data_IF_027663766080
#
_entry.id   IF_027663766080
#
_cell.length_a   1.000
_cell.length_b   1.000
_cell.length_c   1.000
_cell.angle_alpha   90.00
_cell.angle_beta   90.00
_cell.angle_gamma   90.00
#
_symmetry.space_group_name_H-M   'P 1'
#
loop_
_entity.id
_entity.type
_entity.pdbx_description
1 polymer ?
#
# COMPACT_ATOMS: atom_id res chain seq x y z
N UNK A 1 -3.57 -17.51 8.18
CA UNK A 1 -2.12 -18.37 9.20
C UNK A 1 -1.89 -17.13 10.14
N UNK A 2 -1.25 -16.05 9.25
CA UNK A 2 -0.65 -14.86 9.84
C UNK A 2 -1.33 -14.45 10.74
N UNK A 3 -2.51 -13.95 10.60
CA UNK A 3 -3.59 -12.78 11.48
C UNK A 3 -3.99 -13.83 12.49
N UNK A 4 -4.41 -14.88 12.69
CA UNK A 4 -4.07 -15.70 14.11
C UNK A 4 -3.10 -16.03 14.30
N UNK A 5 -1.82 -15.89 14.27
CA UNK A 5 -0.28 -15.86 14.68
C UNK A 5 -0.09 -14.59 15.38
N UNK A 6 -1.06 -13.63 14.69
CA UNK A 6 -0.58 -12.21 15.52
C UNK A 6 -2.23 -12.16 16.77
N UNK A 7 -3.30 -13.15 16.42
CA UNK A 7 -4.05 -12.90 17.61
C UNK A 7 -4.68 -13.94 18.47
N UNK A 8 -3.68 -14.94 18.42
CA UNK A 8 -3.66 -16.20 19.41
C UNK A 8 -2.97 -16.26 19.97
N UNK A 9 -3.53 -16.35 21.96
CA UNK A 9 -2.72 -16.01 22.92
C UNK A 9 -1.62 -16.97 23.07
N UNK A 10 -1.71 -18.45 22.59
CA UNK A 10 -0.86 -19.31 22.99
C UNK A 10 0.03 -19.73 21.76
N UNK A 11 1.12 -19.12 21.33
CA UNK A 11 2.09 -19.95 20.44
C UNK A 11 2.55 -21.06 20.28
N UNK A 12 1.34 -22.14 19.97
CA UNK A 12 1.82 -23.70 20.02
C UNK A 12 2.90 -23.75 18.84
N UNK A 13 2.59 -22.93 17.64
CA UNK A 13 3.46 -23.08 16.66
C UNK A 13 5.24 -22.92 17.11
N UNK A 14 5.07 -22.42 18.16
CA UNK A 14 7.08 -21.76 18.58
C UNK A 14 7.14 -23.03 19.30
N UNK A 15 6.48 -24.34 19.77
CA UNK A 15 6.85 -25.30 20.69
C UNK A 15 7.67 -26.32 19.68
N UNK A 16 8.52 -26.53 19.98
CA UNK A 16 9.67 -28.00 18.97
C UNK A 16 8.59 -29.02 19.56
N UNK A 17 8.12 -29.54 18.29
CA UNK A 17 7.70 -30.98 17.83
C UNK A 17 6.07 -30.81 17.92
N UNK A 18 5.21 -29.61 18.60
CA UNK A 18 4.09 -28.62 18.47
C UNK A 18 3.78 -27.57 17.38
N UNK A 19 5.10 -27.10 16.98
CA UNK A 19 5.18 -26.54 15.61
C UNK A 19 5.19 -26.31 14.50
N UNK A 20 6.02 -26.44 13.32
CA UNK A 20 6.16 -26.06 12.55
C UNK A 20 6.57 -27.73 11.96
N UNK A 21 7.18 -28.71 12.44
CA UNK A 21 7.37 -29.63 12.86
C UNK A 21 7.15 -30.86 13.24
N UNK A 22 7.03 -31.85 12.52
CA UNK A 22 5.77 -32.89 13.16
C UNK A 22 5.93 -33.55 14.74
N UNK A 23 4.60 -33.95 15.55
CA UNK A 23 3.37 -34.48 14.63
C UNK A 23 2.34 -33.80 14.61
N UNK A 24 2.27 -32.47 15.21
CA UNK A 24 1.42 -31.47 15.10
C UNK A 24 0.71 -30.83 13.86
N UNK A 25 1.59 -30.25 13.32
CA UNK A 25 0.95 -29.86 11.80
C UNK A 25 -0.03 -30.66 11.30
N UNK A 26 0.58 -31.77 11.56
CA UNK A 26 -0.46 -33.35 10.42
C UNK A 26 -1.48 -33.35 11.53
N UNK A 27 -1.88 -32.95 13.07
CA UNK A 27 -3.40 -32.67 13.61
C UNK A 27 -4.36 -31.57 13.57
N UNK A 28 -3.30 -30.55 13.28
CA UNK A 28 -4.21 -29.46 13.15
C UNK A 28 -4.78 -29.44 11.41
N UNK A 29 -6.06 -29.03 11.23
CA UNK A 29 -6.29 -28.96 9.45
C UNK A 29 -5.73 -28.13 8.86
N UNK A 30 -5.99 -27.00 9.66
CA UNK A 30 -5.48 -25.43 8.86
C UNK A 30 -4.23 -25.84 8.81
N UNK A 31 -3.02 -26.07 9.70
CA UNK A 31 -1.49 -26.16 9.01
C UNK A 31 -1.42 -26.96 8.19
N UNK A 32 -2.25 -28.31 8.39
CA UNK A 32 -1.71 -29.31 7.05
C UNK A 32 -2.33 -28.36 6.09
N UNK A 33 -3.22 -27.75 6.07
CA UNK A 33 -3.85 -27.02 4.48
C UNK A 33 -2.44 -26.04 4.52
N UNK A 34 -2.31 -25.24 5.14
CA UNK A 34 -1.22 -23.83 4.88
C UNK A 34 -0.02 -24.53 4.53
N UNK A 35 0.71 -25.71 5.14
CA UNK A 35 2.38 -26.30 4.62
C UNK A 35 1.86 -26.96 3.51
N UNK A 36 0.52 -27.54 2.81
CA UNK A 36 0.16 -28.24 1.79
C UNK A 36 0.07 -26.93 0.75
N UNK A 37 -0.19 -25.99 0.90
CA UNK A 37 -0.44 -24.27 0.33
C UNK A 37 0.99 -23.95 -0.12
N UNK A 38 1.76 -23.83 0.91
CA UNK A 38 3.47 -23.18 0.98
C UNK A 38 3.96 -24.49 0.16
N UNK A 39 4.42 -25.73 0.27
CA UNK A 39 4.91 -26.85 -0.33
C UNK A 39 4.65 -26.57 -2.17
N UNK A 40 3.28 -26.31 -2.19
CA UNK A 40 2.63 -26.03 -3.86
C UNK A 40 3.32 -24.43 -4.55
N UNK A 41 3.41 -23.66 -4.12
CA UNK A 41 3.96 -22.16 -3.49
C UNK A 41 5.87 -22.16 -3.63
N UNK A 42 6.17 -22.98 -3.08
CA UNK A 42 7.83 -23.11 -2.99
C UNK A 42 8.25 -24.18 -4.72
N UNK A 43 7.15 -25.24 -4.56
CA UNK A 43 7.60 -25.85 -5.76
C UNK A 43 7.82 -25.30 -7.05
N UNK A 44 6.45 -24.36 -7.01
CA UNK A 44 6.67 -23.75 -8.18
C UNK A 44 7.61 -22.59 -8.72
N UNK A 45 7.81 -21.84 -7.36
CA UNK A 45 9.12 -21.07 -7.37
C UNK A 45 10.38 -21.52 -7.60
N UNK A 46 10.82 -22.81 -7.28
CA UNK A 46 11.56 -23.40 -7.19
C UNK A 46 11.84 -24.20 -8.62
N UNK A 47 11.19 -24.23 -9.46
CA UNK A 47 11.14 -24.18 -10.82
C UNK A 47 11.54 -23.47 -11.40
N UNK A 48 10.58 -21.92 -11.40
CA UNK A 48 11.30 -20.78 -11.70
C UNK A 48 12.21 -20.59 -11.84
N UNK A 49 12.98 -20.64 -10.22
CA UNK A 49 14.32 -20.17 -10.26
C UNK A 49 15.33 -20.91 -11.10
N UNK A 50 15.02 -22.73 -10.77
CA UNK A 50 15.88 -23.51 -11.49
C UNK A 50 15.94 -22.47 -13.18
N UNK A 51 14.99 -22.27 -13.65
CA UNK A 51 14.53 -22.66 -14.97
C UNK A 51 15.63 -21.12 -15.29
N UNK A 52 15.49 -20.16 -14.85
CA UNK A 52 16.36 -18.62 -14.46
C UNK A 52 17.40 -18.96 -14.34
N UNK A 53 18.34 -19.57 -13.23
CA UNK A 53 19.23 -19.60 -13.11
C UNK A 53 20.24 -20.65 -13.90
N UNK A 54 19.50 -21.88 -14.99
CA UNK A 54 20.14 -22.55 -15.59
C UNK A 54 20.53 -21.38 -16.88
N UNK A 55 19.68 -20.67 -17.03
CA UNK A 55 20.37 -19.35 -18.58
C UNK A 55 20.84 -18.31 -17.58
N UNK A 56 21.87 -18.72 -16.66
CA UNK A 56 22.46 -17.07 -16.17
C UNK A 56 23.41 -16.40 -16.92
N UNK A 57 23.69 -15.14 -17.38
CA UNK A 57 24.71 -14.65 -17.61
C UNK A 57 25.35 -13.28 -16.82
N UNK A 58 25.79 -13.08 -15.99
CA UNK A 58 26.23 -12.69 -15.12
C UNK A 58 26.85 -11.47 -15.44
N UNK A 59 26.39 -10.29 -14.61
CA UNK A 59 26.36 -9.28 -15.85
C UNK A 59 26.35 -7.95 -14.37
N UNK A 60 27.24 -6.96 -14.84
CA UNK A 60 27.49 -5.62 -13.63
C UNK A 60 25.45 -4.67 -13.85
N UNK A 61 25.81 -4.06 -12.51
CA UNK A 61 24.58 -3.24 -12.43
C UNK A 61 24.39 -2.15 -13.38
N UNK A 62 25.63 -1.29 -14.15
CA UNK A 62 25.13 -0.55 -14.82
C UNK A 62 25.42 -1.08 -15.96
N UNK A 63 25.24 -2.40 -17.06
CA UNK A 63 24.99 -3.01 -17.94
C UNK A 63 22.94 -3.69 -18.02
N UNK A 64 22.69 -3.71 -16.69
CA UNK A 64 21.89 -4.52 -16.46
C UNK A 64 20.61 -2.74 -16.31
N UNK A 65 21.08 -2.30 -15.51
CA UNK A 65 20.51 -0.87 -15.98
C UNK A 65 20.04 -0.09 -17.28
N UNK A 66 21.19 -0.16 -18.43
CA UNK A 66 21.20 0.21 -19.68
C UNK A 66 20.04 -0.95 -20.27
N UNK A 67 19.92 -2.09 -20.08
CA UNK A 67 19.63 -2.83 -20.76
C UNK A 67 18.33 -2.70 -21.27
N UNK A 68 18.13 -2.72 -22.75
CA UNK A 68 17.35 -2.44 -23.70
C UNK A 68 16.28 -3.58 -23.17
N UNK A 69 14.86 -3.23 -21.95
CA UNK A 69 14.49 -4.04 -22.03
C UNK A 69 12.96 -4.37 -22.97
N UNK A 70 12.57 -3.41 -23.78
CA UNK A 70 11.45 -3.87 -25.04
C UNK A 70 12.29 -4.64 -25.82
N UNK A 71 13.37 -5.57 -26.00
CA UNK A 71 13.44 -6.60 -26.62
C UNK A 71 14.23 -7.43 -25.59
N UNK A 72 14.30 -7.91 -24.07
CA UNK A 72 14.81 -8.75 -23.32
C UNK A 72 13.12 -9.77 -23.49
N UNK A 73 13.60 -11.06 -23.53
CA UNK A 73 12.97 -11.99 -23.86
C UNK A 73 11.91 -12.78 -22.37
N UNK A 74 12.66 -12.72 -20.96
CA UNK A 74 12.60 -12.12 -19.46
C UNK A 74 12.92 -10.43 -19.08
N UNK A 75 11.96 -10.30 -18.67
CA UNK A 75 11.91 -8.60 -17.93
C UNK A 75 11.70 -8.51 -16.44
N UNK A 76 11.90 -10.37 -15.99
CA UNK A 76 11.00 -10.46 -14.42
C UNK A 76 12.03 -9.75 -13.32
N UNK A 77 11.98 -9.47 -12.79
CA UNK A 77 13.02 -9.04 -11.51
C UNK A 77 13.78 -10.53 -11.17
N UNK A 78 12.84 -11.47 -10.85
CA UNK A 78 13.95 -12.70 -11.05
C UNK A 78 15.17 -13.12 -11.80
N UNK A 79 14.83 -12.55 -12.87
CA UNK A 79 16.10 -12.46 -13.93
C UNK A 79 17.10 -12.11 -13.69
N UNK A 80 16.64 -10.12 -13.45
CA UNK A 80 17.32 -9.25 -13.16
C UNK A 80 18.27 -9.58 -11.57
N UNK A 81 17.65 -10.36 -10.73
CA UNK A 81 18.23 -10.32 -9.68
C UNK A 81 19.23 -11.72 -9.58
N UNK A 82 18.88 -12.53 -10.60
CA UNK A 82 20.13 -13.54 -10.63
C UNK A 82 21.02 -13.38 -11.51
N UNK A 83 21.00 -12.50 -12.55
CA UNK A 83 22.02 -11.90 -13.26
C UNK A 83 22.75 -10.62 -12.60
N UNK A 84 22.36 -9.83 -11.34
CA UNK A 84 23.35 -9.18 -10.61
C UNK A 84 23.76 -10.02 -9.51
N UNK A 85 23.02 -10.98 -8.64
CA UNK A 85 23.76 -11.11 -7.44
C UNK A 85 24.53 -12.44 -7.53
N UNK A 86 25.29 -12.44 -8.84
CA UNK A 86 26.34 -13.78 -9.16
C UNK A 86 25.77 -14.88 -8.13
N UNK A 87 26.78 -15.65 -8.13
CA UNK A 87 26.56 -16.95 -7.14
C UNK A 87 26.45 -16.44 -5.44
N UNK A 88 26.13 -15.50 -5.06
CA UNK A 88 26.49 -14.82 -3.91
C UNK A 88 25.01 -15.46 -3.10
N UNK A 89 23.79 -15.31 -3.73
CA UNK A 89 22.51 -15.71 -3.19
C UNK A 89 21.80 -17.23 -3.28
N UNK A 90 21.80 -17.30 -1.74
CA UNK A 90 21.31 -19.05 -2.11
C UNK A 90 20.05 -19.66 -2.25
N UNK A 91 19.63 -20.14 -3.04
CA UNK A 91 18.27 -20.84 -3.91
C UNK A 91 16.92 -20.23 -2.67
N UNK A 92 17.14 -20.75 -1.44
CA UNK A 92 15.91 -20.51 -0.37
C UNK A 92 16.06 -18.84 -0.04
N UNK A 93 17.19 -17.90 -0.25
CA UNK A 93 16.92 -16.52 -0.17
C UNK A 93 16.65 -16.05 -1.13
N UNK A 94 16.42 -16.76 -2.37
CA UNK A 94 16.01 -16.06 -3.79
C UNK A 94 14.67 -16.15 -3.57
N UNK A 95 13.99 -17.01 -3.40
CA UNK A 95 12.78 -17.61 -3.00
C UNK A 95 11.67 -17.05 -1.82
N UNK A 96 12.31 -16.73 -1.06
CA UNK A 96 11.95 -16.15 -0.03
C UNK A 96 11.35 -14.63 -0.22
N UNK A 97 12.99 -14.06 -0.66
CA UNK A 97 12.83 -12.71 -1.33
C UNK A 97 11.27 -12.53 -2.10
N UNK A 98 11.33 -13.70 -3.24
CA UNK A 98 10.25 -13.34 -4.35
C UNK A 98 8.53 -14.14 -3.72
N UNK A 99 8.79 -14.29 -2.87
CA UNK A 99 7.46 -14.52 -2.00
C UNK A 99 7.16 -13.15 -1.20
N UNK A 100 7.82 -12.88 -0.83
CA UNK A 100 7.88 -11.53 -0.01
C UNK A 100 7.10 -10.33 -1.09
N UNK A 101 7.99 -10.14 -1.61
CA UNK A 101 7.49 -9.11 -3.18
C UNK A 101 6.46 -9.73 -3.86
N UNK A 102 5.79 -11.08 -3.93
CA UNK A 102 4.40 -10.98 -4.49
C UNK A 102 3.32 -11.09 -3.37
N UNK A 103 3.35 -11.54 -2.02
CA UNK A 103 2.67 -10.76 -1.36
C UNK A 103 1.96 -9.29 -1.19
N UNK A 104 3.32 -8.85 -0.68
CA UNK A 104 3.61 -7.52 -0.79
C UNK A 104 2.69 -6.41 -1.93
N UNK A 105 2.64 -7.00 -3.18
CA UNK A 105 2.34 -6.29 -4.24
C UNK A 105 0.76 -7.05 -4.72
N UNK A 106 0.60 -7.75 -4.35
CA UNK A 106 -0.57 -8.44 -5.14
C UNK A 106 -2.25 -7.75 -4.60
N UNK A 107 -2.31 -8.42 -2.81
CA UNK A 107 -3.41 -7.40 -2.40
C UNK A 107 -3.64 -6.37 -2.14
N UNK A 108 -2.50 -5.73 -2.02
CA UNK A 108 -2.68 -3.90 -1.65
C UNK A 108 -3.18 -3.41 -3.09
N UNK A 109 -2.95 -3.66 -4.18
CA UNK A 109 -3.03 -2.88 -5.35
C UNK A 109 -4.25 -3.14 -5.72
N UNK A 110 -4.63 -4.24 -5.81
CA UNK A 110 -6.11 -5.05 -5.68
C UNK A 110 -6.95 -4.00 -4.82
N UNK A 111 -6.96 -4.48 -3.48
CA UNK A 111 -7.18 -3.62 -2.43
C UNK A 111 -8.22 -1.93 -3.04
N UNK A 112 -6.50 -1.25 -3.58
CA UNK A 112 -6.70 0.12 -4.04
C UNK A 112 -7.67 0.45 -4.86
N UNK A 113 -7.53 -0.83 -5.92
CA UNK A 113 -8.38 -0.65 -7.19
C UNK A 113 -9.71 -0.90 -6.76
N UNK A 114 -10.15 -1.79 -6.27
CA UNK A 114 -11.31 -2.04 -5.48
C UNK A 114 -12.14 -0.41 -5.00
N UNK A 115 -11.23 -0.35 -3.96
CA UNK A 115 -11.77 1.01 -2.93
C UNK A 115 -11.94 1.99 -4.35
N UNK A 116 -11.10 2.66 -5.55
CA UNK A 116 -10.68 3.86 -6.02
C UNK A 116 -12.05 3.18 -7.06
N UNK A 117 -12.74 2.06 -7.08
CA UNK A 117 -13.78 1.57 -7.89
C UNK A 117 -14.76 2.36 -7.10
N UNK A 118 -15.10 1.65 -5.68
CA UNK A 118 -16.31 2.03 -4.84
C UNK A 118 -16.11 3.52 -5.29
N UNK A 119 -14.91 4.23 -4.86
CA UNK A 119 -14.98 5.65 -4.34
C UNK A 119 -15.71 6.42 -5.53
N UNK A 120 -15.17 6.12 -7.32
CA UNK A 120 -15.45 6.61 -8.40
C UNK A 120 -17.09 6.41 -8.25
N UNK A 121 -17.66 5.64 -8.47
CA UNK A 121 -18.99 4.64 -8.11
C UNK A 121 -20.18 6.01 -7.40
N UNK A 122 -19.44 6.69 -6.33
CA UNK A 122 -20.78 7.45 -5.35
C UNK A 122 -19.53 8.53 -5.64
N UNK A 123 -18.73 8.72 -6.74
CA UNK A 123 -18.42 10.24 -6.58
C UNK A 123 -18.76 11.01 -8.64
N UNK A 124 -19.77 10.41 -9.21
CA UNK A 124 -19.77 10.26 -10.60
C UNK A 124 -18.82 11.83 -11.28
N UNK A 125 -19.04 13.15 -10.72
CA UNK A 125 -17.62 14.14 -10.94
C UNK A 125 -16.82 13.54 -11.00
N UNK A 126 -16.05 13.15 -9.94
CA UNK A 126 -14.95 12.94 -9.77
C UNK A 126 -14.61 11.95 -11.38
N UNK A 127 -15.14 10.74 -11.42
CA UNK A 127 -15.49 9.65 -12.42
C UNK A 127 -15.36 10.30 -13.97
N UNK A 128 -16.42 11.23 -14.12
CA UNK A 128 -16.29 11.87 -15.21
C UNK A 128 -14.88 12.56 -16.10
N UNK A 129 -14.88 13.54 -15.23
CA UNK A 129 -13.55 14.28 -15.11
C UNK A 129 -12.16 13.14 -15.38
N UNK A 130 -12.06 12.14 -14.59
CA UNK A 130 -10.51 11.51 -14.62
C UNK A 130 -11.20 10.61 -16.31
N UNK A 131 -12.84 9.89 -16.68
CA UNK A 131 -12.41 9.74 -17.64
C UNK A 131 -12.09 11.03 -18.73
N UNK A 132 -12.72 12.26 -18.89
CA UNK A 132 -12.30 13.15 -19.64
C UNK A 132 -10.87 13.47 -19.70
N UNK A 133 -10.21 12.97 -18.96
CA UNK A 133 -8.18 13.16 -19.31
C UNK A 133 -8.31 11.56 -19.83
N UNK A 134 -8.54 10.91 -19.66
CA UNK A 134 -8.48 9.31 -20.49
C UNK A 134 -8.69 9.64 -21.83
N UNK A 135 -9.69 10.26 -22.33
CA UNK A 135 -10.41 10.66 -23.44
C UNK A 135 -9.26 11.84 -24.62
N UNK A 136 -8.56 12.67 -23.69
CA UNK A 136 -8.00 13.53 -23.79
C UNK A 136 -6.81 13.31 -24.07
N UNK A 137 -6.33 12.41 -23.37
CA UNK A 137 -4.56 11.98 -23.34
C UNK A 137 -4.42 10.48 -24.03
N UNK A 138 -5.26 9.68 -24.00
CA UNK A 138 -5.37 8.44 -25.03
C UNK A 138 -6.15 8.62 -25.62
N UNK A 139 -7.48 8.86 -25.86
CA UNK A 139 -8.47 9.03 -27.08
C UNK A 139 -8.40 7.29 -27.17
N UNK A 140 -8.55 6.16 -26.29
CA UNK A 140 -8.77 4.87 -27.01
C UNK A 140 -7.65 4.07 -27.04
N UNK A 141 -6.73 4.32 -27.00
CA UNK A 141 -5.13 3.75 -26.88
C UNK A 141 -4.97 3.21 -25.29
N UNK A 142 -4.04 2.29 -25.11
CA UNK A 142 -3.13 1.61 -24.31
C UNK A 142 -1.93 3.01 -23.90
N UNK A 143 -2.05 2.78 -22.23
CA UNK A 143 -1.24 3.74 -21.68
C UNK A 143 0.20 2.96 -21.67
N UNK A 144 1.12 4.24 -22.60
CA UNK A 144 2.78 4.54 -22.39
C UNK A 144 3.09 4.89 -21.14
N UNK A 145 4.79 4.37 -20.92
CA UNK A 145 5.35 5.07 -19.68
C UNK A 145 5.16 6.88 -19.69
N UNK A 146 5.14 7.03 -20.69
CA UNK A 146 5.59 8.89 -21.25
C UNK A 146 3.83 9.43 -21.01
N UNK A 147 2.78 8.71 -20.82
CA UNK A 147 1.82 9.11 -20.27
C UNK A 147 1.80 9.47 -18.96
N UNK A 148 2.34 8.82 -18.52
CA UNK A 148 1.87 8.70 -16.70
C UNK A 148 2.40 10.23 -16.14
N UNK A 149 2.91 11.09 -16.55
CA UNK A 149 2.97 12.27 -16.31
C UNK A 149 1.66 13.27 -16.65
N UNK A 150 0.93 13.04 -17.88
CA UNK A 150 0.27 13.42 -18.01
C UNK A 150 -1.09 12.74 -17.76
N UNK A 151 -1.40 12.24 -17.06
CA UNK A 151 -2.62 11.17 -16.64
C UNK A 151 -2.53 11.74 -14.52
N UNK A 152 -2.51 12.91 -15.03
CA UNK A 152 -2.57 13.38 -13.47
C UNK A 152 -3.22 13.55 -12.72
N UNK A 153 -4.81 13.69 -13.24
CA UNK A 153 -6.07 13.32 -12.82
C UNK A 153 -6.46 12.06 -12.33
N UNK A 154 -5.94 10.94 -12.64
CA UNK A 154 -5.79 9.38 -12.53
C UNK A 154 -4.92 9.00 -11.48
N UNK A 155 -3.41 10.01 -11.67
CA UNK A 155 -3.07 9.85 -10.60
C UNK A 155 -3.16 10.81 -8.81
N UNK A 156 -3.85 11.54 -8.72
CA UNK A 156 -4.86 12.28 -7.79
C UNK A 156 -5.74 11.21 -7.24
N UNK A 157 -6.49 10.96 -8.28
CA UNK A 157 -7.77 9.90 -7.67
C UNK A 157 -7.02 8.32 -6.80
N UNK A 158 -5.58 7.90 -7.42
CA UNK A 158 -5.08 7.20 -6.82
C UNK A 158 -4.17 7.42 -5.51
N UNK A 159 -3.83 9.23 -5.55
CA UNK A 159 -3.40 9.05 -4.14
C UNK A 159 -4.42 9.53 -3.09
N UNK A 160 -5.91 10.22 -3.80
CA UNK A 160 -6.81 10.04 -2.91
C UNK A 160 -7.25 8.68 -2.32
N UNK A 161 -7.48 7.75 -3.01
CA UNK A 161 -8.23 6.24 -2.82
C UNK A 161 -6.88 6.21 -1.33
N UNK A 162 -5.77 5.75 -1.46
CA UNK A 162 -4.62 5.36 -0.78
C UNK A 162 -4.84 6.36 0.39
N UNK A 163 -5.62 7.67 0.89
CA UNK A 163 -5.37 8.15 1.75
C UNK A 163 -6.66 7.73 2.82
N UNK A 164 -7.86 7.42 1.94
CA UNK A 164 -9.01 7.00 2.24
C UNK A 164 -8.57 5.48 2.86
N UNK A 165 -8.14 4.90 2.22
CA UNK A 165 -8.02 3.40 2.64
C UNK A 165 -6.63 2.95 2.32
N UNK A 166 -6.00 3.43 2.97
CA UNK A 166 -4.50 3.19 3.50
C UNK A 166 -4.10 1.63 3.44
N UNK A 167 -3.31 0.93 2.68
CA UNK A 167 -2.82 -0.31 2.79
C UNK A 167 -0.88 -0.56 3.54
N UNK A 168 -0.99 -1.10 4.58
CA UNK A 168 -1.97 -1.25 5.42
C UNK A 168 -2.63 -0.11 6.37
N UNK A 169 -3.77 -0.23 7.32
CA UNK A 169 -4.31 0.83 7.99
C UNK A 169 -3.38 0.85 9.09
N UNK A 170 -2.33 0.19 9.66
CA UNK A 170 -1.80 0.34 10.73
C UNK A 170 -0.43 -0.37 10.36
N UNK A 171 0.60 0.44 10.53
CA UNK A 171 2.28 0.06 11.29
C UNK A 171 2.61 -0.47 11.97
N UNK A 172 3.32 -1.91 11.94
CA UNK A 172 3.77 -2.55 13.58
C UNK A 172 5.39 -2.09 13.47
N UNK A 173 5.35 -1.53 14.98
CA UNK A 173 6.99 -1.30 15.27
C UNK A 173 7.28 -1.70 16.83
N UNK A 174 8.62 -2.17 16.85
CA UNK A 174 8.73 -2.31 18.54
C UNK A 174 10.34 -1.69 18.92
N UNK A 175 10.07 -1.12 20.22
CA UNK A 175 11.57 -0.33 20.40
C UNK A 175 12.44 -1.45 20.88
N UNK A 176 13.40 -1.30 20.05
CA UNK A 176 14.45 -2.14 20.32
C UNK A 176 15.31 -1.52 21.53
N UNK A 177 15.25 -0.29 21.71
CA UNK A 177 16.18 0.39 22.76
C UNK A 177 15.13 1.38 23.80
N UNK A 178 15.94 1.89 24.60
CA UNK A 178 14.97 3.11 25.37
C UNK A 178 15.00 4.29 24.60
N UNK A 179 13.73 4.96 24.44
CA UNK A 179 13.35 6.34 23.60
C UNK A 179 12.85 7.59 23.99
N UNK A 180 12.49 8.50 23.24
CA UNK A 180 11.51 9.28 23.74
C UNK A 180 10.83 9.61 22.74
N UNK A 181 9.66 9.59 22.64
CA UNK A 181 8.67 10.21 21.82
C UNK A 181 8.15 11.61 21.82
N UNK A 182 8.07 12.40 20.87
CA UNK A 182 7.56 13.75 20.64
C UNK A 182 6.04 13.76 21.27
N UNK A 183 5.65 14.90 21.78
CA UNK A 183 4.07 15.27 22.38
C UNK A 183 3.23 14.98 21.36
N UNK A 184 2.46 13.90 22.19
CA UNK A 184 1.19 13.35 22.05
C UNK A 184 -0.17 14.91 21.64
N UNK A 185 -0.76 14.73 20.70
CA UNK A 185 -1.61 15.81 20.42
C UNK A 185 -3.37 15.40 21.40
N UNK A 186 -3.50 16.27 21.99
CA UNK A 186 -5.06 15.82 22.77
C UNK A 186 -4.27 15.54 24.39
N UNK A 187 -4.69 16.14 25.47
CA UNK A 187 -4.63 16.19 27.00
C UNK A 187 -5.22 14.74 27.46
N UNK A 188 -6.20 14.00 26.31
CA UNK A 188 -6.79 12.43 27.11
C UNK A 188 -5.62 11.98 28.05
N UNK A 189 -5.43 11.64 28.65
CA UNK A 189 -4.73 10.58 29.59
C UNK A 189 -3.63 10.99 30.59
N UNK A 190 -3.76 12.45 31.55
CA UNK A 190 -3.12 12.91 32.56
C UNK A 190 -1.30 12.74 32.13
N UNK A 191 -1.06 12.63 30.53
CA UNK A 191 -0.06 12.89 30.55
C UNK A 191 0.72 14.52 30.07
N UNK A 192 0.87 15.14 31.16
CA UNK A 192 1.15 16.77 31.57
C UNK A 192 3.07 16.89 30.09
N UNK A 193 3.41 15.62 30.07
CA UNK A 193 4.89 15.98 30.02
C UNK A 193 5.09 16.26 28.27
N UNK A 194 5.28 16.97 27.65
CA UNK A 194 5.54 16.67 25.69
C UNK A 194 6.75 16.33 25.23
N UNK A 195 6.70 14.97 26.27
CA UNK A 195 7.55 13.69 26.09
C UNK A 195 7.26 12.43 26.40
N UNK A 196 6.93 11.18 25.76
CA UNK A 196 5.99 10.11 26.15
C UNK A 196 8.17 8.90 26.16
N UNK A 197 8.45 8.96 27.35
CA UNK A 197 9.50 8.06 27.52
C UNK A 197 9.17 6.09 26.95
N UNK A 198 9.69 5.87 26.22
CA UNK A 198 9.47 4.37 26.13
C UNK A 198 10.45 3.71 26.02
N UNK A 199 10.16 2.62 26.91
CA UNK A 199 11.16 1.66 27.32
C UNK A 199 11.16 0.52 26.27
N UNK A 200 12.59 -0.18 25.90
CA UNK A 200 12.63 -1.36 25.51
C UNK A 200 12.16 -2.63 25.03
N UNK A 201 11.49 -2.91 24.07
CA UNK A 201 10.25 -4.01 23.86
C UNK A 201 9.19 -3.56 23.84
N UNK A 202 8.72 -2.35 23.88
CA UNK A 202 7.33 -1.70 23.91
C UNK A 202 6.56 -1.85 22.43
N UNK A 203 5.72 -1.94 22.26
CA UNK A 203 4.98 -2.41 20.56
C UNK A 203 4.51 -1.17 20.17
N UNK A 204 4.75 -0.54 18.91
CA UNK A 204 3.75 0.69 18.60
C UNK A 204 2.56 0.10 17.26
N UNK A 205 1.76 0.56 17.30
CA UNK A 205 0.92 0.57 15.90
C UNK A 205 0.37 2.40 15.94
N UNK A 206 1.21 1.99 14.48
CA UNK A 206 0.87 3.22 13.95
C UNK A 206 0.08 3.26 13.08
N UNK A 207 -1.24 4.43 14.06
CA UNK A 207 -2.66 4.21 12.40
C UNK A 207 -2.60 5.20 11.77
N UNK A 208 -2.32 4.47 10.69
CA UNK A 208 -2.50 5.18 9.26
C UNK A 208 -3.61 5.92 9.13
N UNK A 209 -4.95 4.91 9.42
CA UNK A 209 -5.93 5.33 8.93
C UNK A 209 -6.26 6.23 9.83
N UNK A 210 -6.24 6.75 10.95
CA UNK A 210 -6.32 7.92 11.81
C UNK A 210 -5.47 9.80 11.51
N UNK A 211 -3.92 8.45 11.07
CA UNK A 211 -3.44 9.68 10.46
C UNK A 211 -4.10 10.55 9.36
N UNK A 212 -4.49 9.78 8.29
CA UNK A 212 -4.72 9.91 7.18
C UNK A 212 -6.64 10.54 6.97
N UNK A 213 -7.24 10.54 8.25
CA UNK A 213 -8.68 10.96 8.12
C UNK A 213 -8.77 12.09 9.38
N UNK A 214 -7.57 12.76 10.07
CA UNK A 214 -7.64 13.35 11.10
C UNK A 214 -8.14 14.31 10.72
N UNK A 215 -8.77 15.46 11.51
CA UNK A 215 -9.31 16.23 11.53
C UNK A 215 -8.31 17.72 11.49
N UNK A 216 -7.33 17.05 12.69
CA UNK A 216 -6.19 17.93 13.25
C UNK A 216 -5.78 18.34 11.89
N UNK A 217 -5.25 17.34 10.56
CA UNK A 217 -4.56 17.61 10.02
C UNK A 217 -5.43 17.98 8.14
N UNK A 218 -6.05 17.52 8.31
CA UNK A 218 -6.77 17.18 7.26
C UNK A 218 -8.53 18.13 6.88
N UNK A 219 -8.37 19.34 5.94
CA UNK A 219 -9.78 19.59 5.63
C UNK A 219 -10.44 18.84 5.00
N UNK A 220 -11.80 18.56 5.73
CA UNK A 220 -12.45 17.67 5.21
C UNK A 220 -12.28 16.10 5.32
N UNK A 221 -12.03 15.61 6.49
CA UNK A 221 -11.54 14.34 6.41
C UNK A 221 -11.64 12.86 5.45
N UNK A 222 -13.09 13.10 6.19
CA UNK A 222 -13.73 11.83 4.89
C UNK A 222 -14.47 12.28 3.45
N UNK A 223 -13.89 13.11 2.74
CA UNK A 223 -14.37 13.66 1.71
C UNK A 223 -13.09 12.94 0.80
N UNK A 224 -13.88 12.37 -0.19
CA UNK A 224 -13.48 12.66 -1.28
C UNK A 224 -13.37 13.54 -1.92
N UNK A 225 -11.70 13.92 -2.38
CA UNK A 225 -11.59 15.07 -2.93
C UNK A 225 -10.17 14.99 -4.05
N UNK A 226 -10.22 14.39 -4.93
CA UNK A 226 -8.55 14.33 -5.68
C UNK A 226 -7.85 16.20 -5.65
N UNK A 227 -8.55 16.87 -5.81
CA UNK A 227 -8.64 17.95 -5.73
C UNK A 227 -7.42 18.23 -4.70
N UNK A 228 -7.68 18.08 -3.80
CA UNK A 228 -7.05 18.44 -2.65
C UNK A 228 -5.60 18.70 -2.91
N UNK A 229 -4.95 17.77 -3.66
CA UNK A 229 -3.86 17.65 -4.07
C UNK A 229 -2.97 18.78 -4.68
N UNK A 230 -3.80 19.54 -5.30
CA UNK A 230 -3.05 20.95 -6.03
C UNK A 230 -2.84 21.57 -5.04
N UNK A 231 -3.49 21.77 -3.81
CA UNK A 231 -3.63 22.96 -2.75
C UNK A 231 -2.64 22.87 -1.27
N UNK A 232 -1.62 24.08 -0.94
CA UNK A 232 -1.23 23.15 0.37
C UNK A 232 -2.28 23.15 1.40
N UNK A 233 -1.82 22.19 2.79
CA UNK A 233 -2.75 22.72 3.81
C UNK A 233 -3.04 23.89 4.01
N UNK A 234 -4.32 24.53 4.03
CA UNK A 234 -4.94 25.59 4.86
C UNK A 234 -3.68 25.90 6.67
N UNK A 235 -3.24 27.10 6.13
CA UNK A 235 -2.51 27.84 7.28
C UNK A 235 -3.02 27.50 8.56
N UNK A 236 -4.50 28.24 8.49
CA UNK A 236 -5.01 27.73 10.14
C UNK A 236 -5.27 26.54 10.59
N UNK A 237 -5.07 25.64 9.83
CA UNK A 237 -4.74 24.23 9.88
C UNK A 237 -3.49 23.84 10.75
N UNK A 238 -2.16 24.18 9.72
CA UNK A 238 -1.25 24.50 10.42
C UNK A 238 -0.79 24.81 11.70
N UNK A 239 -1.44 25.97 11.72
CA UNK A 239 -0.84 26.93 13.00
C UNK A 239 -1.56 26.46 14.20
N UNK A 240 -3.03 25.60 14.39
CA UNK A 240 -3.61 25.35 15.03
C UNK A 240 -3.46 23.79 15.85
N UNK A 241 -2.71 23.22 14.44
CA UNK A 241 -2.43 21.88 14.78
C UNK A 241 -0.65 22.28 15.35
N UNK A 242 -0.43 23.26 15.70
CA UNK A 242 0.97 23.80 16.04
C UNK A 242 1.14 24.51 17.83
N UNK A 243 -0.09 24.61 17.89
CA UNK A 243 -0.19 25.32 18.93
C UNK A 243 -0.14 25.19 20.23
N UNK A 244 1.15 25.69 21.07
CA UNK A 244 1.70 24.51 22.57
C UNK A 244 2.70 23.76 22.16
N UNK A 245 3.06 23.39 20.72
CA UNK A 245 4.34 22.49 20.45
C UNK A 245 5.64 23.16 20.72
N UNK A 246 6.39 22.06 21.12
CA UNK A 246 7.84 22.64 21.75
C UNK A 246 8.72 23.31 20.32
N UNK A 247 9.25 23.99 19.84
CA UNK A 247 10.59 24.74 18.53
C UNK A 247 11.20 23.34 18.01
N UNK A 248 10.78 23.27 16.80
CA UNK A 248 11.73 22.11 16.09
C UNK A 248 10.43 20.79 15.96
N UNK A 249 9.69 20.87 16.48
CA UNK A 249 8.44 19.87 16.85
C UNK A 249 7.92 19.92 15.41
N UNK A 250 7.28 21.44 15.00
CA UNK A 250 5.96 22.12 13.97
C UNK A 250 5.83 21.19 13.07
N UNK A 251 4.69 20.78 13.01
CA UNK A 251 4.16 20.45 11.38
C UNK A 251 4.65 21.17 10.45
N UNK A 252 4.78 21.04 9.13
CA UNK A 252 4.90 21.91 8.00
C UNK A 252 3.74 22.05 7.20
N UNK A 253 2.96 21.33 7.18
CA UNK A 253 1.30 20.88 6.30
C UNK A 253 2.08 20.26 4.94
N UNK A 254 1.19 19.53 4.17
CA UNK A 254 1.79 19.50 3.10
C UNK A 254 1.62 20.47 2.06
N UNK A 255 3.03 20.37 1.42
CA UNK A 255 3.34 21.41 -0.01
C UNK A 255 2.85 20.39 -1.27
N UNK A 256 2.19 21.15 -2.32
CA UNK A 256 2.26 20.34 -3.69
C UNK A 256 3.30 20.45 -4.41
N UNK A 257 3.54 19.40 -4.69
CA UNK A 257 4.57 19.08 -5.84
C UNK A 257 3.81 17.90 -6.55
N UNK A 258 3.48 18.15 -8.07
CA UNK A 258 2.79 17.27 -8.55
C UNK A 258 4.02 16.79 -9.70
N UNK A 259 5.15 17.24 -9.43
CA UNK A 259 6.54 17.00 -10.36
C UNK A 259 6.60 15.32 -10.37
N UNK A 260 6.07 14.86 -9.01
CA UNK A 260 6.71 13.15 -8.68
C UNK A 260 5.55 12.25 -8.98
N UNK A 261 5.18 11.28 -9.15
CA UNK A 261 4.28 10.70 -9.70
C UNK A 261 3.10 10.47 -8.86
N UNK A 262 3.44 10.94 -7.51
CA UNK A 262 2.50 10.90 -6.51
C UNK A 262 3.00 12.13 -5.31
N UNK A 263 2.18 12.65 -4.73
CA UNK A 263 2.51 13.29 -3.33
C UNK A 263 2.97 12.31 -2.37
N UNK A 264 3.86 12.22 -2.13
CA UNK A 264 4.53 11.32 -1.09
C UNK A 264 4.74 11.86 0.57
N UNK A 265 4.96 11.02 1.30
CA UNK A 265 5.27 10.89 2.92
C UNK A 265 6.37 12.44 3.31
N UNK A 266 7.35 12.61 2.35
CA UNK A 266 7.88 14.04 2.46
C UNK A 266 7.58 15.04 2.35
N UNK A 267 6.40 15.48 1.29
CA UNK A 267 6.01 16.89 0.88
C UNK A 267 3.98 16.77 1.49
N UNK A 268 4.60 15.54 2.43
CA UNK A 268 3.20 15.85 3.83
C UNK A 268 3.47 16.37 5.30
N UNK A 269 4.83 16.05 4.89
CA UNK A 269 5.80 16.16 6.03
C UNK A 269 5.08 14.68 7.33
N UNK A 270 5.02 13.75 6.83
CA UNK A 270 3.95 12.59 7.37
C UNK A 270 2.91 12.58 7.68
N UNK A 271 1.82 13.71 7.14
CA UNK A 271 0.65 13.62 7.38
C UNK A 271 -0.06 12.82 6.18
N UNK A 272 0.26 11.85 5.14
CA UNK A 272 0.23 11.49 4.36
C UNK A 272 0.96 10.37 4.06
N UNK A 273 0.76 9.00 4.17
CA UNK A 273 2.20 7.84 4.32
C UNK A 273 1.26 6.87 3.76
N UNK A 274 1.18 6.76 2.77
CA UNK A 274 0.77 5.68 1.74
C UNK A 274 1.60 4.45 1.42
N UNK A 275 2.85 4.59 1.30
CA UNK A 275 3.66 3.59 1.01
C UNK A 275 4.60 3.17 2.62
N UNK A 276 4.33 3.63 3.45
CA UNK A 276 5.27 3.93 4.75
C UNK A 276 6.36 4.82 4.49
N UNK A 277 7.27 4.84 5.71
CA UNK A 277 8.24 5.75 4.99
C UNK A 277 9.64 5.30 5.70
N UNK A 278 10.92 6.02 5.53
CA UNK A 278 12.00 5.75 6.19
C UNK A 278 12.91 4.56 5.78
N UNK A 279 13.58 4.11 6.15
CA UNK A 279 14.48 3.00 6.00
C UNK A 279 13.78 1.96 5.72
N UNK A 280 12.49 1.66 5.92
CA UNK A 280 11.41 0.50 5.43
C UNK A 280 10.30 1.10 4.97
N UNK A 281 10.36 2.12 3.97
CA UNK A 281 9.22 2.35 2.82
C UNK A 281 9.48 1.52 1.84
N UNK A 282 8.08 1.28 1.12
CA UNK A 282 8.06 0.26 -0.09
C UNK A 282 8.81 0.65 -0.75
N UNK A 283 9.59 -0.97 -1.17
CA UNK A 283 10.38 -0.86 -2.39
C UNK A 283 9.32 -0.26 -3.67
N UNK A 284 8.67 -0.57 -3.91
CA UNK A 284 7.71 -0.71 -5.11
C UNK A 284 6.81 0.00 -5.09
N UNK A 285 6.46 1.53 -4.43
CA UNK A 285 5.98 2.49 -4.48
C UNK A 285 5.96 2.90 -5.73
N UNK A 286 6.69 3.17 -6.80
CA UNK A 286 6.58 3.60 -8.21
C UNK A 286 5.62 3.01 -8.98
N UNK A 287 6.38 1.62 -8.86
CA UNK A 287 5.87 0.59 -9.44
C UNK A 287 4.09 0.19 -9.03
N UNK A 288 3.59 -0.13 -8.22
CA UNK A 288 2.08 -0.17 -7.50
C UNK A 288 1.66 1.23 -8.03
N UNK A 289 2.11 2.25 -8.29
CA UNK A 289 1.30 4.14 -8.23
C UNK A 289 1.05 3.62 -9.98
N UNK A 290 2.17 3.14 -10.69
CA UNK A 290 1.82 3.07 -12.35
C UNK A 290 1.05 1.88 -12.87
N UNK A 291 1.38 0.86 -12.23
CA UNK A 291 0.38 -0.11 -12.26
C UNK A 291 -1.72 -0.06 -11.91
N UNK A 292 -1.37 1.02 -10.96
CA UNK A 292 -3.12 1.49 -10.62
C UNK A 292 -3.12 2.23 -11.75
N UNK A 293 -2.36 3.33 -12.33
CA UNK A 293 -2.81 4.28 -13.44
C UNK A 293 -2.81 3.39 -14.29
N UNK A 294 -2.29 2.53 -15.00
CA UNK A 294 -2.36 2.03 -15.92
C UNK A 294 -3.94 0.90 -16.15
N UNK A 295 -3.77 0.04 -14.75
CA UNK A 295 -5.82 -0.48 -14.66
C UNK A 295 -6.50 0.38 -14.74
N UNK A 296 -6.16 1.44 -13.90
CA UNK A 296 -7.65 2.69 -14.17
C UNK A 296 -7.88 3.26 -14.96
N UNK A 297 -6.82 3.67 -15.83
CA UNK A 297 -7.04 4.17 -17.25
C UNK A 297 -7.91 2.97 -18.22
N UNK A 298 -7.38 1.93 -18.45
CA UNK A 298 -7.61 0.78 -19.23
C UNK A 298 -8.93 0.06 -18.66
N UNK A 299 -9.74 0.24 -18.03
CA UNK A 299 -11.09 0.31 -17.22
C UNK A 299 -11.83 1.33 -17.71
N UNK A 300 -11.84 2.81 -16.69
CA UNK A 300 -12.12 3.85 -16.87
C UNK A 300 -12.54 4.39 -17.83
N UNK A 301 -11.79 4.02 -19.06
CA UNK A 301 -11.85 4.41 -20.55
C UNK A 301 -12.78 3.25 -21.54
N UNK A 302 -13.07 2.51 -21.13
CA UNK A 302 -14.29 1.51 -21.66
C UNK A 302 -14.90 1.32 -20.84
N UNK A 303 -15.87 1.79 -19.78
CA UNK A 303 -16.30 1.31 -18.99
C UNK A 303 -16.79 2.47 -17.18
N UNK A 304 -18.07 2.35 -17.56
CA UNK A 304 -18.30 3.39 -15.95
C UNK A 304 -18.97 2.33 -15.23
N UNK A 305 -19.14 2.69 -13.58
CA UNK A 305 -19.84 1.69 -12.89
C UNK A 305 -20.44 2.64 -12.37
N UNK A 306 -21.81 2.01 -11.41
CA UNK A 306 -22.73 2.42 -10.71
C UNK A 306 -22.80 1.65 -9.39
N UNK A 307 -22.84 1.82 -7.89
CA UNK A 307 -22.75 1.28 -7.10
C UNK A 307 -24.45 0.13 -7.24
N UNK A 308 -24.70 -0.97 -6.64
CA UNK A 308 -26.01 -2.14 -6.35
C UNK A 308 -26.00 -1.68 -4.62
N UNK A 309 -26.71 -1.32 -4.59
CA UNK A 309 -27.40 -1.01 -2.83
C UNK A 309 -27.42 0.11 -2.34
N UNK A 310 -27.79 -0.06 -1.26
CA UNK A 310 -27.49 1.25 -0.25
C UNK A 310 -26.04 1.27 -0.10
N UNK A 311 -25.72 2.81 -0.36
CA UNK A 311 -24.25 3.06 -0.05
C UNK A 311 -23.97 4.36 0.65
N UNK A 312 -23.61 4.96 1.90
CA UNK A 312 -23.20 6.09 2.33
C UNK A 312 -22.16 6.91 1.39
N UNK A 313 -22.19 7.56 0.92
CA UNK A 313 -20.71 8.33 0.45
C UNK A 313 -19.92 8.92 1.71
N UNK A 314 -20.16 8.84 2.70
CA UNK A 314 -18.95 9.35 3.94
C UNK A 314 -18.73 8.10 5.01
N UNK A 315 -19.54 7.01 4.81
CA UNK A 315 -19.21 5.54 5.54
C UNK A 315 -19.42 4.32 4.76
N UNK A 316 -18.43 3.67 4.36
CA UNK A 316 -18.20 2.90 4.02
C UNK A 316 -18.69 1.42 5.22
N UNK A 317 -18.93 1.75 6.15
CA UNK A 317 -18.87 0.79 7.40
C UNK A 317 -20.42 1.33 7.52
N UNK A 318 -21.25 1.69 7.15
CA UNK A 318 -22.85 1.93 6.96
C UNK A 318 -22.93 1.31 5.42
N UNK A 319 -22.47 1.38 4.43
CA UNK A 319 -22.54 0.88 3.01
C UNK A 319 -22.69 -0.77 3.14
N UNK A 320 -23.61 -1.20 2.03
CA UNK A 320 -23.66 -2.82 2.01
C UNK A 320 -22.33 -3.18 1.79
N UNK A 321 -21.25 -2.72 1.07
CA UNK A 321 -20.08 -3.34 0.90
C UNK A 321 -19.75 -3.58 2.22
N UNK A 322 -19.65 -2.63 3.46
CA UNK A 322 -19.08 -3.41 4.35
C UNK A 322 -17.47 -3.04 4.37
N UNK A 323 -16.46 -3.48 5.59
CA UNK A 323 -15.02 -3.05 5.73
C UNK A 323 -14.41 -4.12 6.65
N UNK A 324 -13.42 -4.92 6.00
CA UNK A 324 -13.34 -5.89 6.93
C UNK A 324 -11.42 -5.78 6.61
N UNK A 325 -10.82 -5.76 8.07
CA UNK A 325 -9.31 -5.33 7.76
C UNK A 325 -8.29 -6.37 8.41
N UNK A 326 -7.26 -6.45 7.49
CA UNK A 326 -6.02 -7.45 7.69
C UNK A 326 -4.77 -6.86 7.55
N UNK A 327 -4.23 -7.43 6.73
CA UNK A 327 -2.87 -7.23 6.07
C UNK A 327 -3.37 -5.94 5.39
N UNK A 328 -4.35 -5.68 4.16
CA UNK A 328 -5.21 -4.82 3.72
C UNK A 328 -6.95 -4.32 4.33
N UNK A 329 -7.16 -3.33 3.41
CA UNK A 329 -8.50 -3.33 3.62
C UNK A 329 -9.42 -3.60 2.33
N UNK A 330 -10.24 -4.92 3.01
CA UNK A 330 -11.38 -5.46 1.96
C UNK A 330 -12.59 -5.20 2.80
N UNK A 331 -13.66 -5.28 1.39
CA UNK A 331 -14.68 -5.03 1.46
C UNK A 331 -15.04 -6.68 1.95
N UNK A 332 -16.27 -6.47 3.13
CA UNK A 332 -16.99 -7.25 4.25
C UNK A 332 -17.55 -8.47 2.74
N UNK A 333 -18.28 -7.56 2.18
CA UNK A 333 -19.69 -8.23 1.17
C UNK A 333 -19.24 -8.45 -0.05
N UNK A 334 -18.10 -7.87 -0.81
CA UNK A 334 -17.92 -7.76 -2.35
C UNK A 334 -18.39 -6.22 -2.51
N UNK A 335 -17.74 -5.81 -3.71
CA UNK A 335 -18.49 -4.63 -4.52
C UNK A 335 -19.09 -5.53 -5.47
N UNK A 336 -20.38 -5.02 -5.56
CA UNK A 336 -21.52 -5.47 -6.60
C UNK A 336 -21.53 -3.77 -6.93
N UNK A 337 -21.17 -4.02 -8.80
CA UNK A 337 -21.25 -2.99 -9.52
C UNK A 337 -21.72 -3.30 -10.84
N UNK A 338 -22.69 -1.87 -11.51
CA UNK A 338 -23.31 -2.45 -12.18
C UNK A 338 -22.32 -1.67 -13.72
N UNK A 339 -22.14 -2.03 -14.80
CA UNK A 339 -21.01 -2.07 -15.64
C UNK A 339 -21.80 -1.54 -16.77
N UNK A 340 -21.79 -0.41 -16.85
CA UNK A 340 -21.88 0.39 -18.57
C UNK A 340 -20.30 0.56 -19.34
N UNK A 341 -20.90 0.30 -20.58
CA UNK A 341 -19.53 0.72 -21.64
C UNK A 341 -20.08 2.03 -21.96
N UNK A 342 -18.51 3.07 -22.12
CA UNK A 342 -18.93 3.93 -22.46
C UNK A 342 -18.72 4.02 -24.08
#
# INVERSE_FOLDING_TARGET
EAEHRSTFYFPYWKIPGLGAEWPIPALVPRQRKFQNDMNLLNGVLDELILNVVSQKEETDLDALLNKDYDNVADPSLLRFLVDLRGADATQKQLRDDLITLLIAGHETTGSMLTWATWLLAQYPEAQAKMQKELDDVLGGRDPTYDDMAKLEQVRLVVTETLRLFPEPPILIRRALENDVLPRAHGTGGGVQENKVKIIKGTDFFLSVWNLHRSPLLWEDPEKFDPERWRKPTPQAIVDKFNEGRDPGTEWKGYKPDLSTLYPNEIHADYSFVPFGAGPRKCLGDQFAVMESVVMMAGIFQKYSFELVGNHDPTNPVKSDVGMTFGATIHTENGLNVKVKRR
#
